data_IF_122908990574
#
_entry.id   IF_122908990574
#
_cell.length_a   1.000
_cell.length_b   1.000
_cell.length_c   1.000
_cell.angle_alpha   90.00
_cell.angle_beta   90.00
_cell.angle_gamma   90.00
#
_symmetry.space_group_name_H-M   'P 1'
#
loop_
_entity.id
_entity.type
_entity.pdbx_description
1 polymer ?
#
# COMPACT_ATOMS: atom_id res chain seq x y z
N UNK A 1 14.15 27.76 4.22
CA UNK A 1 12.73 27.25 4.01
C UNK A 1 13.44 25.53 4.42
N UNK A 2 13.36 24.66 6.05
CA UNK A 2 13.21 23.51 6.09
C UNK A 2 12.63 22.58 4.77
N UNK A 3 13.70 21.86 3.82
CA UNK A 3 13.08 20.69 2.97
C UNK A 3 13.00 20.05 3.86
N UNK A 4 11.31 19.57 4.25
CA UNK A 4 10.73 18.40 4.35
C UNK A 4 11.53 17.15 3.64
N UNK A 5 11.71 15.79 4.23
CA UNK A 5 12.40 14.86 3.27
C UNK A 5 10.93 14.21 2.97
N UNK A 6 10.27 13.75 1.77
CA UNK A 6 9.28 13.39 1.40
C UNK A 6 9.27 11.76 1.05
N UNK A 7 8.27 10.96 1.91
CA UNK A 7 8.22 9.44 2.03
C UNK A 7 7.28 9.17 0.99
N UNK A 8 7.34 8.22 0.37
CA UNK A 8 6.36 7.44 -0.14
C UNK A 8 6.14 6.52 0.32
N UNK A 9 4.63 5.87 1.13
CA UNK A 9 4.81 4.68 1.91
C UNK A 9 3.79 3.87 0.68
N UNK A 10 3.74 2.54 0.46
CA UNK A 10 3.24 1.33 -0.50
C UNK A 10 2.86 0.61 0.62
N UNK A 11 1.14 0.87 0.94
CA UNK A 11 0.99 -0.66 1.83
C UNK A 11 -0.45 -1.02 1.17
N UNK A 12 -0.99 -2.47 1.26
CA UNK A 12 -1.84 -2.65 0.58
C UNK A 12 -2.78 -2.94 1.98
N UNK A 13 -3.07 -2.26 3.00
CA UNK A 13 -3.70 -1.61 3.84
C UNK A 13 -3.55 -0.83 4.13
N UNK A 14 -4.52 0.39 4.54
CA UNK A 14 -4.60 2.00 5.06
C UNK A 14 -5.91 2.03 5.70
N UNK A 15 -6.00 3.15 6.80
CA UNK A 15 -7.15 4.07 7.12
C UNK A 15 -8.19 4.40 6.11
N UNK A 16 -9.08 3.64 6.29
CA UNK A 16 -9.99 3.24 7.38
C UNK A 16 -10.15 2.03 7.84
N UNK A 17 -9.07 0.85 7.42
CA UNK A 17 -8.68 -0.23 7.31
C UNK A 17 -7.18 -0.40 8.89
N UNK A 18 -7.50 -1.09 9.89
CA UNK A 18 -6.79 -1.23 11.24
C UNK A 18 -5.40 -1.60 10.44
N UNK A 19 -4.32 -0.76 10.82
CA UNK A 19 -3.32 -1.68 10.42
C UNK A 19 -1.88 -1.03 10.81
N UNK A 20 -0.82 -1.86 11.22
CA UNK A 20 0.03 -0.68 12.19
C UNK A 20 0.80 0.09 11.16
N UNK A 21 0.83 -0.03 9.92
CA UNK A 21 1.47 1.47 9.08
C UNK A 21 0.52 2.68 9.60
N UNK A 22 -0.55 2.76 9.94
CA UNK A 22 -1.63 4.07 10.34
C UNK A 22 -0.57 4.48 11.27
N UNK A 23 0.40 3.93 12.16
CA UNK A 23 0.70 4.66 13.53
C UNK A 23 2.55 4.72 13.06
N UNK A 24 3.01 4.44 11.71
CA UNK A 24 4.07 4.36 11.48
C UNK A 24 3.94 5.81 10.29
N UNK A 25 2.84 6.13 9.65
CA UNK A 25 2.57 7.16 9.01
C UNK A 25 2.50 8.09 9.91
N UNK A 26 1.66 8.20 11.42
CA UNK A 26 1.63 9.10 12.12
C UNK A 26 2.84 10.11 12.84
N UNK A 27 3.64 8.23 13.01
CA UNK A 27 5.37 8.49 13.47
C UNK A 27 6.05 9.43 12.36
N UNK A 28 6.01 9.83 10.96
CA UNK A 28 6.61 10.13 9.79
C UNK A 28 6.07 11.52 10.20
N UNK A 29 4.59 11.99 10.28
CA UNK A 29 4.05 13.07 10.45
C UNK A 29 4.85 13.91 11.61
N UNK A 30 4.45 13.32 12.40
CA UNK A 30 5.08 13.70 14.07
C UNK A 30 6.71 14.11 13.36
N UNK A 31 7.26 13.66 13.12
CA UNK A 31 8.69 13.59 12.62
C UNK A 31 8.49 14.76 11.43
N UNK A 32 7.48 15.49 11.32
CA UNK A 32 7.55 16.59 9.90
C UNK A 32 7.85 16.02 8.44
N UNK A 33 7.97 15.01 8.41
CA UNK A 33 7.89 14.66 6.84
C UNK A 33 6.86 14.92 6.28
N UNK A 34 6.91 15.02 5.11
CA UNK A 34 5.65 14.76 3.74
C UNK A 34 5.55 13.22 3.73
N UNK A 35 4.32 12.91 3.96
CA UNK A 35 4.04 11.32 3.28
C UNK A 35 2.66 11.43 2.32
N UNK A 36 3.54 10.42 1.30
CA UNK A 36 2.40 10.58 0.16
C UNK A 36 2.42 8.41 0.43
N UNK A 37 0.92 7.67 0.60
CA UNK A 37 0.87 6.67 0.96
C UNK A 37 -0.19 6.80 -0.65
N UNK A 38 0.48 5.51 -1.35
CA UNK A 38 -0.23 4.21 -2.03
C UNK A 38 -0.89 3.30 -1.77
N UNK A 39 -1.98 3.22 -1.45
CA UNK A 39 -2.84 2.40 -1.13
C UNK A 39 -3.99 1.43 -2.18
N UNK A 40 -4.91 0.73 -2.12
CA UNK A 40 -6.25 0.31 -3.02
C UNK A 40 -7.26 1.02 -1.90
N UNK A 41 -8.13 0.91 -2.86
CA UNK A 41 -9.74 1.55 -1.91
C UNK A 41 -9.86 0.66 -0.96
N UNK A 42 -10.27 0.87 0.33
CA UNK A 42 -10.57 0.06 1.80
C UNK A 42 -11.35 -1.12 1.62
N UNK A 43 -10.94 -2.46 1.93
CA UNK A 43 -11.79 -3.48 1.37
C UNK A 43 -12.02 -4.51 2.48
N UNK A 44 -10.81 -4.36 3.47
CA UNK A 44 -10.96 -5.46 4.28
C UNK A 44 -11.02 -4.68 5.88
N UNK A 45 -11.92 -5.60 6.81
CA UNK A 45 -12.11 -7.26 6.84
C UNK A 45 -13.86 -7.36 6.11
N UNK A 46 -14.07 -6.00 6.01
CA UNK A 46 -15.74 -6.29 5.60
C UNK A 46 -16.04 -7.24 3.77
N UNK A 47 -14.79 -7.35 3.27
CA UNK A 47 -15.02 -7.96 2.03
C UNK A 47 -15.57 -7.14 0.83
N UNK A 48 -15.76 -5.97 1.08
CA UNK A 48 -16.36 -4.77 0.28
C UNK A 48 -16.06 -3.64 0.56
N UNK A 49 -16.38 -2.82 -0.22
CA UNK A 49 -15.41 -1.26 -0.18
C UNK A 49 -16.12 -0.82 0.95
N UNK A 50 -15.25 -0.26 1.75
CA UNK A 50 -15.82 0.96 2.73
C UNK A 50 -17.39 1.84 2.74
N UNK A 51 -18.04 2.06 3.36
CA UNK A 51 -19.07 3.56 3.35
C UNK A 51 -18.23 4.51 2.92
N UNK A 52 -18.55 5.22 1.90
CA UNK A 52 -18.08 5.98 1.41
C UNK A 52 -16.77 6.50 0.08
N UNK A 53 -16.53 4.93 -0.32
CA UNK A 53 -15.57 4.60 -1.03
C UNK A 53 -16.12 4.05 -2.10
N UNK A 54 -15.55 4.33 -3.05
CA UNK A 54 -15.87 3.58 -4.41
C UNK A 54 -15.13 4.10 -5.50
N UNK A 55 -14.86 3.34 -6.53
CA UNK A 55 -14.28 3.43 -7.93
C UNK A 55 -14.31 4.79 -8.28
N UNK A 56 -15.15 5.73 -7.69
CA UNK A 56 -14.69 6.88 -8.29
C UNK A 56 -14.97 8.26 -7.08
N UNK A 57 -15.13 7.72 -5.50
CA UNK A 57 -14.75 8.26 -4.12
C UNK A 57 -13.73 7.89 -3.61
N UNK A 58 -13.43 8.99 -3.54
CA UNK A 58 -12.09 9.22 -2.09
C UNK A 58 -10.93 8.49 -2.63
N UNK A 59 -10.75 8.72 -3.93
CA UNK A 59 -9.65 8.13 -4.80
C UNK A 59 -8.36 9.27 -4.61
N UNK A 60 -8.32 10.11 -3.90
CA UNK A 60 -7.36 11.33 -3.53
C UNK A 60 -7.98 11.91 -2.56
N UNK A 61 -6.99 12.04 -1.57
CA UNK A 61 -7.24 12.75 0.37
C UNK A 61 -5.78 13.77 0.39
N UNK A 62 -5.70 14.62 0.67
CA UNK A 62 -4.97 15.51 1.07
C UNK A 62 -5.19 16.34 2.65
N UNK A 63 -4.44 15.50 3.15
CA UNK A 63 -4.53 16.17 4.75
C UNK A 63 -3.67 16.43 5.10
N UNK A 64 -2.81 17.57 5.79
CA UNK A 64 -2.08 18.72 5.75
C UNK A 64 -0.74 17.90 4.90
N UNK A 65 0.30 17.85 5.90
CA UNK A 65 1.42 17.08 5.01
C UNK A 65 1.52 15.64 4.49
N UNK A 66 -0.14 14.94 4.49
CA UNK A 66 -0.44 13.52 4.43
C UNK A 66 -0.77 13.67 3.08
N UNK A 67 -0.63 12.57 1.98
CA UNK A 67 -1.21 12.77 0.93
C UNK A 67 -1.26 11.03 0.43
N UNK A 68 -2.81 11.12 0.50
CA UNK A 68 -3.33 9.56 0.36
C UNK A 68 -3.67 9.34 -0.91
N UNK A 69 -3.10 8.30 -2.06
CA UNK A 69 -3.55 7.77 -3.47
C UNK A 69 -4.40 6.47 -3.14
N UNK A 70 -5.58 6.32 -3.63
CA UNK A 70 -6.15 5.04 -3.75
C UNK A 70 -5.99 4.40 -4.83
N UNK A 71 -5.96 2.80 -5.13
CA UNK A 71 -5.73 2.64 -6.91
C UNK A 71 -7.03 1.49 -6.56
N UNK A 72 -7.49 1.18 -7.76
CA UNK A 72 -8.78 0.02 -7.70
C UNK A 72 -7.98 -1.37 -6.89
N UNK A 73 -8.87 -1.80 -7.21
CA UNK A 73 -8.64 -3.42 -6.30
C UNK A 73 -10.13 -4.38 -5.76
N UNK A 74 -9.69 -5.41 -6.75
CA UNK A 74 -10.65 -6.45 -6.80
C UNK A 74 -11.65 -6.54 -5.17
N UNK A 75 -12.36 -6.56 -4.22
CA UNK A 75 -12.86 -6.31 -3.16
C UNK A 75 -12.31 -8.01 -2.34
N UNK A 76 -11.82 -8.17 -1.29
CA UNK A 76 -11.63 -9.44 -0.96
C UNK A 76 -12.87 -9.89 -0.74
N UNK A 77 -14.05 -9.75 -0.99
CA UNK A 77 -15.29 -11.09 -0.62
C UNK A 77 -15.39 -11.69 0.25
N UNK A 78 -15.62 -12.96 0.27
CA UNK A 78 -15.79 -13.91 1.71
C UNK A 78 -14.30 -14.57 1.39
N UNK A 79 -13.19 -14.00 0.97
CA UNK A 79 -11.82 -14.05 1.71
C UNK A 79 -11.08 -15.68 0.82
N UNK A 80 -12.00 -16.28 0.07
CA UNK A 80 -11.74 -17.30 -0.45
C UNK A 80 -10.28 -17.42 -1.20
N UNK A 81 -9.43 -18.33 -1.37
CA UNK A 81 -8.01 -18.04 -2.07
C UNK A 81 -8.05 -17.79 -3.35
N UNK A 82 -9.01 -17.79 -4.28
CA UNK A 82 -9.43 -17.41 -5.40
C UNK A 82 -9.68 -15.66 -5.45
N UNK A 83 -10.50 -15.72 -4.31
CA UNK A 83 -10.96 -13.80 -4.45
C UNK A 83 -9.22 -13.05 -3.49
N UNK A 84 -9.19 -13.67 -2.74
CA UNK A 84 -7.60 -13.12 -1.94
C UNK A 84 -6.18 -12.62 -3.22
N UNK A 85 -5.92 -14.04 -4.31
CA UNK A 85 -5.64 -13.79 -5.44
C UNK A 85 -5.77 -12.90 -5.86
N UNK A 86 -6.90 -12.88 -6.46
CA UNK A 86 -7.37 -11.54 -7.36
C UNK A 86 -7.29 -10.37 -6.92
N UNK A 87 -7.42 -10.11 -5.62
CA UNK A 87 -7.16 -8.87 -4.70
C UNK A 87 -5.34 -8.49 -4.92
N UNK A 88 -5.31 -9.45 -4.46
CA UNK A 88 -3.70 -8.85 -5.03
C UNK A 88 -3.27 -8.57 -6.09
N UNK A 89 -3.20 -9.57 -6.57
CA UNK A 89 -3.16 -9.29 -8.46
C UNK A 89 -3.94 -7.94 -8.68
N UNK A 90 -5.15 -7.77 -8.76
CA UNK A 90 -5.81 -6.15 -9.27
C UNK A 90 -4.71 -5.37 -8.07
N UNK A 91 -4.68 -5.02 -7.06
CA UNK A 91 -3.75 -3.92 -6.44
C UNK A 91 -2.88 -3.63 -7.38
N UNK A 92 -1.70 -4.86 -7.27
CA UNK A 92 -0.72 -4.91 -8.25
C UNK A 92 -0.44 -4.32 -10.09
N UNK A 93 -1.44 -4.83 -10.15
CA UNK A 93 -2.01 -4.01 -12.19
C UNK A 93 -2.43 -2.55 -11.66
N UNK A 94 -3.43 -2.38 -10.66
CA UNK A 94 -3.96 -0.93 -10.78
C UNK A 94 -3.13 0.16 -10.14
N UNK A 95 -1.59 -0.77 -9.59
CA UNK A 95 -0.84 0.22 -8.92
C UNK A 95 0.34 0.84 -9.63
N UNK A 96 0.30 0.22 -10.65
CA UNK A 96 1.19 0.25 -11.94
C UNK A 96 1.47 1.61 -12.47
N UNK A 97 0.12 2.37 -13.14
CA UNK A 97 0.46 3.57 -13.94
C UNK A 97 0.16 4.60 -12.66
N UNK A 98 -0.57 4.16 -11.37
CA UNK A 98 -0.26 5.23 -10.52
C UNK A 98 1.17 5.23 -9.53
N UNK A 99 2.25 4.35 -9.93
CA UNK A 99 3.52 4.85 -9.63
C UNK A 99 4.21 5.12 -10.43
N UNK A 100 4.14 5.22 -12.11
CA UNK A 100 4.65 5.76 -12.85
C UNK A 100 4.81 7.41 -12.64
N UNK A 101 3.28 7.30 -12.53
CA UNK A 101 2.79 8.92 -12.57
C UNK A 101 3.60 9.67 -11.20
N UNK A 102 3.50 8.85 -10.25
CA UNK A 102 4.01 9.20 -8.65
C UNK A 102 5.76 9.62 -8.80
N UNK A 103 6.72 8.40 -9.90
CA UNK A 103 6.99 8.91 -10.12
C UNK A 103 7.97 10.36 -10.68
N UNK A 104 6.87 11.23 -10.88
CA UNK A 104 7.39 12.46 -11.48
C UNK A 104 7.35 13.25 -10.34
N UNK A 105 7.02 12.88 -9.27
CA UNK A 105 7.17 13.53 -7.83
C UNK A 105 8.33 13.26 -7.35
N UNK A 106 8.83 14.56 -6.37
CA UNK A 106 9.98 14.03 -5.78
C UNK A 106 9.81 13.13 -3.90
N UNK A 107 10.34 12.23 -4.33
CA UNK A 107 10.81 11.33 -2.74
C UNK A 107 12.15 10.95 -2.53
N UNK A 108 12.26 11.14 -1.39
CA UNK A 108 13.81 10.80 -0.53
C UNK A 108 14.06 9.45 -0.54
N UNK A 109 12.92 8.85 0.01
CA UNK A 109 12.45 7.15 0.47
C UNK A 109 11.13 6.42 -0.61
N UNK A 110 11.43 5.43 -0.29
CA UNK A 110 10.31 4.60 -0.27
C UNK A 110 10.16 3.30 0.74
N UNK A 111 9.23 3.26 1.31
CA UNK A 111 9.31 2.32 2.49
C UNK A 111 7.65 1.61 1.93
N UNK A 112 7.85 0.48 1.75
CA UNK A 112 6.62 -0.41 1.63
C UNK A 112 6.58 -1.18 2.89
N UNK A 113 5.28 -1.28 3.44
CA UNK A 113 4.30 -2.04 4.22
C UNK A 113 4.07 -3.33 3.91
N UNK A 114 5.16 -4.22 3.81
CA UNK A 114 4.87 -5.42 2.86
C UNK A 114 4.04 -6.61 4.31
N UNK A 115 3.14 -6.85 3.60
CA UNK A 115 2.09 -7.83 3.70
C UNK A 115 2.31 -9.08 2.61
N UNK A 116 2.04 -10.04 3.10
CA UNK A 116 1.97 -11.12 1.89
C UNK A 116 0.77 -11.09 0.85
N UNK A 117 1.38 -11.13 -0.56
CA UNK A 117 2.78 -11.47 -0.84
C UNK A 117 3.90 -10.72 -0.87
N UNK A 118 4.51 -11.21 -1.01
CA UNK A 118 5.88 -10.35 -1.34
C UNK A 118 5.62 -9.54 -2.71
N UNK A 119 5.07 -9.96 -3.81
CA UNK A 119 4.74 -8.77 -4.86
C UNK A 119 3.70 -7.59 -4.60
N UNK A 120 3.88 -7.31 -3.85
CA UNK A 120 3.08 -5.89 -3.22
C UNK A 120 4.11 -4.92 -3.27
N UNK A 121 5.36 -5.42 -3.09
CA UNK A 121 6.50 -4.52 -3.32
C UNK A 121 6.88 -3.63 -5.14
N UNK A 122 6.26 -4.67 -5.72
CA UNK A 122 6.36 -4.09 -7.46
C UNK A 122 6.28 -2.72 -7.40
N UNK A 123 5.16 -1.92 -7.13
CA UNK A 123 4.82 -0.42 -7.66
C UNK A 123 6.10 0.17 -6.89
N UNK A 124 6.66 -0.08 -5.76
CA UNK A 124 8.02 0.28 -5.24
C UNK A 124 8.98 0.60 -5.94
N UNK A 125 9.19 -1.11 -6.33
CA UNK A 125 10.47 -1.27 -7.39
C UNK A 125 10.33 -0.56 -8.57
N UNK A 126 9.29 -0.23 -9.19
CA UNK A 126 9.21 0.76 -10.47
C UNK A 126 9.58 1.87 -10.10
N UNK A 127 9.18 2.41 -8.99
CA UNK A 127 9.52 4.11 -8.58
C UNK A 127 11.02 4.21 -8.47
N UNK A 128 11.59 3.48 -7.67
CA UNK A 128 13.37 2.82 -7.60
C UNK A 128 13.60 2.99 -8.76
N UNK A 129 13.70 2.10 -9.88
CA UNK A 129 13.96 2.06 -10.90
C UNK A 129 13.98 3.49 -11.73
N UNK A 130 12.89 4.24 -11.80
CA UNK A 130 12.78 5.31 -12.67
C UNK A 130 13.88 6.71 -11.42
N UNK A 131 13.49 6.01 -10.03
CA UNK A 131 14.06 7.46 -9.37
C UNK A 131 15.71 7.42 -8.87
N UNK A 132 16.20 5.60 -8.71
CA UNK A 132 17.39 5.29 -8.02
C UNK A 132 17.21 6.25 -6.77
N UNK A 133 16.16 6.16 -6.20
CA UNK A 133 16.20 6.45 -4.32
C UNK A 133 15.94 5.22 -3.45
N UNK A 134 16.07 5.18 -2.50
CA UNK A 134 16.41 3.82 -1.29
C UNK A 134 14.80 3.44 -1.42
N UNK A 135 15.14 2.28 -1.53
CA UNK A 135 13.46 1.52 -0.70
C UNK A 135 13.64 0.76 -0.17
N UNK A 136 12.66 0.73 1.34
CA UNK A 136 13.02 0.02 2.43
C UNK A 136 11.93 -0.61 2.36
N UNK A 137 11.71 -1.87 2.47
CA UNK A 137 10.65 -2.81 3.15
C UNK A 137 10.36 -3.30 4.86
N UNK A 138 9.42 -2.75 5.28
CA UNK A 138 9.19 -3.44 6.36
C UNK A 138 8.19 -4.53 6.41
N UNK A 139 9.00 -5.71 6.71
CA UNK A 139 8.28 -7.08 6.55
C UNK A 139 7.57 -7.68 7.87
N UNK A 140 6.26 -7.66 8.32
CA UNK A 140 5.30 -7.97 8.93
C UNK A 140 4.81 -9.01 9.60
N UNK A 141 4.89 -9.97 7.90
CA UNK A 141 4.43 -11.26 8.19
C UNK A 141 5.34 -12.40 8.24
N UNK A 142 4.75 -13.38 8.53
CA UNK A 142 6.21 -14.42 8.75
C UNK A 142 5.96 -15.70 7.00
N UNK A 143 6.51 -14.69 6.23
CA UNK A 143 6.80 -15.58 5.04
C UNK A 143 7.88 -16.67 5.37
N UNK A 144 7.94 -17.47 4.96
CA UNK A 144 7.17 -18.31 3.85
C UNK A 144 5.71 -19.17 4.83
N UNK A 145 5.77 -19.83 6.24
CA UNK A 145 5.49 -20.05 7.06
C UNK A 145 3.80 -19.87 6.90
N UNK A 146 3.31 -18.34 6.81
CA UNK A 146 1.97 -18.07 6.34
C UNK A 146 1.33 -19.02 5.32
N UNK A 147 2.44 -19.00 4.07
CA UNK A 147 1.50 -19.49 2.52
C UNK A 147 1.52 -21.16 3.23
N UNK A 148 2.34 -21.88 3.98
CA UNK A 148 2.17 -23.62 4.29
C UNK A 148 0.96 -23.65 4.96
N UNK A 149 0.10 -22.52 6.11
CA UNK A 149 -0.83 -22.92 6.76
C UNK A 149 -2.15 -22.35 6.41
N UNK A 150 -1.68 -21.02 5.25
CA UNK A 150 -2.77 -20.52 4.83
C UNK A 150 -2.96 -21.12 3.32
N UNK A 151 -2.25 -22.22 2.63
CA UNK A 151 -2.38 -23.03 1.72
C UNK A 151 -2.68 -24.33 1.97
N UNK A 152 -2.53 -25.03 3.36
CA UNK A 152 -2.89 -26.36 3.70
C UNK A 152 -2.41 -27.19 2.96
N UNK A 153 -1.07 -26.68 2.50
CA UNK A 153 0.52 -27.36 1.97
C UNK A 153 0.53 -28.57 3.02
N UNK A 154 0.28 -29.69 2.75
CA UNK A 154 0.76 -30.80 3.96
C UNK A 154 1.87 -31.20 2.89
N UNK A 155 2.91 -31.36 3.88
CA UNK A 155 4.10 -31.73 3.73
C UNK A 155 3.88 -33.61 3.70
#
# INVERSE_FOLDING_TARGET
MNNKNNILIISPLFNPEMNRVNDIVDYFLDGKYKVTVLCPIPNYPQGKYYKNYSIFKKRYEKIDDLTIFRVLVYPRKNGSKINLFLNYLSFIIFSIIPAIILSFRKFDLIFVNQLSPITIAIPGIIIKKIKRIPLVMWVTDLWPESVKDGGNLKS
#
